data_IF_652287584686
#
_entry.id   IF_652287584686
#
_cell.length_a   1.000
_cell.length_b   1.000
_cell.length_c   1.000
_cell.angle_alpha   90.00
_cell.angle_beta   90.00
_cell.angle_gamma   90.00
#
_symmetry.space_group_name_H-M   'P 1'
#
loop_
_entity.id
_entity.type
_entity.pdbx_description
1 polymer ?
#
# COMPACT_ATOMS: atom_id res chain seq x y z
N UNK A 1 -87.54 5.47 -9.53
CA UNK A 1 -87.83 4.52 -10.08
C UNK A 1 -87.14 3.11 -9.84
N UNK A 2 -87.15 2.35 -9.01
CA UNK A 2 -88.34 0.99 -8.63
C UNK A 2 -87.58 0.35 -8.02
N UNK A 3 -87.58 -0.21 -6.89
CA UNK A 3 -87.62 -1.31 -5.81
C UNK A 3 -88.83 -2.19 -6.61
N UNK A 4 -89.22 -3.86 -6.73
CA UNK A 4 -88.43 -4.44 -5.04
C UNK A 4 -88.51 -5.75 -5.96
N UNK A 5 -88.17 -6.74 -4.48
CA UNK A 5 -88.67 -7.98 -3.95
C UNK A 5 -87.81 -8.95 -3.90
N UNK A 6 -87.73 -9.22 -2.55
CA UNK A 6 -87.34 -10.76 -2.38
C UNK A 6 -88.87 -11.27 -2.26
N UNK A 7 -89.00 -13.15 -1.77
CA UNK A 7 -88.77 -13.56 -0.51
C UNK A 7 -88.09 -15.16 -0.56
N UNK A 8 -87.56 -15.32 0.32
CA UNK A 8 -88.17 -17.09 0.98
C UNK A 8 -87.61 -17.91 0.52
N UNK A 9 -86.95 -19.13 0.71
CA UNK A 9 -87.28 -19.88 2.23
C UNK A 9 -86.18 -20.64 2.57
N UNK A 10 -85.37 -21.17 3.57
CA UNK A 10 -85.56 -22.81 4.71
C UNK A 10 -84.55 -23.55 3.48
N UNK A 11 -83.83 -24.04 4.50
CA UNK A 11 -83.89 -25.46 5.35
C UNK A 11 -82.22 -25.87 5.95
N UNK A 12 -82.48 -26.06 7.18
CA UNK A 12 -81.53 -26.65 8.17
C UNK A 12 -80.44 -27.91 7.30
N UNK A 13 -79.06 -27.62 8.21
CA UNK A 13 -78.33 -28.66 8.17
C UNK A 13 -77.38 -28.81 8.74
N UNK A 14 -77.17 -29.00 9.76
CA UNK A 14 -76.09 -29.34 10.56
C UNK A 14 -75.07 -30.27 10.32
N UNK A 15 -73.68 -29.65 10.28
CA UNK A 15 -72.72 -30.09 9.68
C UNK A 15 -71.70 -30.01 11.12
N UNK A 16 -71.47 -30.69 11.69
CA UNK A 16 -70.11 -30.54 13.07
C UNK A 16 -68.59 -30.62 11.59
N UNK A 17 -68.29 -29.64 11.34
CA UNK A 17 -66.60 -29.55 11.07
C UNK A 17 -65.38 -29.35 12.07
N UNK A 18 -65.11 -30.66 12.53
CA UNK A 18 -63.79 -30.84 13.24
C UNK A 18 -62.75 -29.90 12.55
N UNK A 19 -62.14 -28.39 12.87
CA UNK A 19 -61.76 -27.66 12.99
C UNK A 19 -59.95 -28.58 13.53
N UNK A 20 -59.00 -29.04 12.70
CA UNK A 20 -57.73 -29.73 13.28
C UNK A 20 -57.17 -28.78 13.08
N UNK A 21 -56.57 -27.81 14.50
CA UNK A 21 -55.54 -26.78 14.07
C UNK A 21 -54.02 -27.67 14.58
N UNK A 22 -53.51 -28.02 13.27
CA UNK A 22 -52.04 -28.75 13.42
C UNK A 22 -51.12 -27.27 13.76
N UNK A 23 -50.41 -27.61 15.08
CA UNK A 23 -49.43 -26.68 15.58
C UNK A 23 -48.07 -27.12 14.69
N UNK A 24 -48.16 -25.80 13.44
CA UNK A 24 -46.58 -25.74 13.04
C UNK A 24 -45.59 -25.23 13.83
N UNK A 25 -44.90 -26.41 14.08
CA UNK A 25 -43.76 -26.46 14.97
C UNK A 25 -42.70 -25.69 14.17
N UNK A 26 -42.53 -24.14 14.62
CA UNK A 26 -41.39 -23.46 13.70
C UNK A 26 -39.95 -24.29 14.19
N UNK A 27 -39.70 -25.22 13.35
CA UNK A 27 -37.96 -25.42 14.19
C UNK A 27 -37.37 -24.51 13.51
N UNK A 28 -36.36 -23.68 14.24
CA UNK A 28 -35.67 -22.85 14.34
C UNK A 28 -34.31 -23.59 13.98
N UNK A 29 -34.03 -23.75 13.32
CA UNK A 29 -32.26 -24.24 12.48
C UNK A 29 -31.70 -23.48 12.92
N UNK A 30 -31.05 -23.44 13.86
CA UNK A 30 -30.30 -22.35 14.75
C UNK A 30 -28.66 -23.33 13.62
N UNK A 31 -28.07 -22.48 12.66
CA UNK A 31 -26.95 -22.75 12.17
C UNK A 31 -26.24 -22.31 13.48
N UNK A 32 -24.95 -23.78 13.70
CA UNK A 32 -24.08 -23.91 14.42
C UNK A 32 -23.01 -22.67 13.74
N UNK A 33 -23.15 -21.74 14.49
CA UNK A 33 -21.89 -20.75 14.40
C UNK A 33 -20.74 -21.56 14.68
N UNK A 34 -19.79 -21.36 13.18
CA UNK A 34 -18.76 -22.40 13.00
C UNK A 34 -17.90 -21.51 13.78
N UNK A 35 -17.54 -21.73 15.15
CA UNK A 35 -16.63 -21.08 15.92
C UNK A 35 -15.05 -21.28 15.56
N UNK A 36 -14.52 -20.47 14.52
CA UNK A 36 -13.47 -20.49 13.83
C UNK A 36 -12.18 -20.92 15.07
N UNK A 37 -11.52 -22.43 14.71
CA UNK A 37 -10.78 -22.76 15.34
C UNK A 37 -9.61 -21.90 15.60
N UNK A 38 -9.01 -21.58 16.84
CA UNK A 38 -7.83 -21.09 17.32
C UNK A 38 -7.14 -21.86 16.10
N UNK A 39 -6.04 -20.67 15.09
CA UNK A 39 -4.55 -21.48 14.81
C UNK A 39 -3.89 -22.04 15.74
N UNK A 40 -3.66 -23.29 16.09
CA UNK A 40 -2.80 -24.28 16.66
C UNK A 40 -1.25 -23.96 16.49
N UNK A 41 -0.97 -23.17 15.42
CA UNK A 41 0.50 -22.62 15.00
C UNK A 41 0.12 -21.06 14.50
N UNK A 42 1.58 -20.44 14.76
CA UNK A 42 1.69 -19.04 13.61
C UNK A 42 1.47 -19.68 12.19
N UNK A 43 0.30 -18.80 11.29
CA UNK A 43 0.30 -18.46 10.27
C UNK A 43 0.73 -17.46 9.94
N UNK A 44 1.72 -17.28 8.72
CA UNK A 44 2.01 -16.06 8.01
C UNK A 44 2.44 -15.90 6.69
N UNK A 45 0.88 -15.25 6.29
CA UNK A 45 0.96 -14.77 4.87
C UNK A 45 1.82 -13.83 4.28
N UNK A 46 2.09 -13.97 2.78
CA UNK A 46 2.77 -13.05 2.38
C UNK A 46 2.39 -11.90 1.08
N UNK A 47 2.05 -11.08 0.77
CA UNK A 47 1.60 -10.29 -0.32
C UNK A 47 3.01 -9.60 -1.00
N UNK A 48 3.49 -9.49 -2.58
CA UNK A 48 3.20 -10.64 -3.14
C UNK A 48 3.35 -11.94 -3.07
N UNK A 49 2.92 -13.02 -3.71
CA UNK A 49 2.87 -14.40 -3.41
C UNK A 49 4.28 -14.61 -4.00
N UNK A 50 5.08 -14.08 -5.24
CA UNK A 50 6.07 -14.00 -5.31
C UNK A 50 6.69 -13.38 -5.39
N UNK A 51 7.96 -13.54 -4.29
CA UNK A 51 8.88 -12.61 -3.84
C UNK A 51 9.78 -12.11 -4.97
N UNK A 52 10.20 -10.83 -5.71
CA UNK A 52 11.32 -11.04 -6.39
C UNK A 52 12.39 -9.59 -5.33
N UNK A 53 13.40 -9.28 -5.83
CA UNK A 53 14.01 -7.96 -5.55
C UNK A 53 13.57 -6.84 -6.29
N UNK A 54 12.97 -6.00 -5.29
CA UNK A 54 12.96 -4.90 -5.69
C UNK A 54 10.77 -4.81 -4.99
N UNK A 55 10.31 -6.06 -4.63
CA UNK A 55 9.52 -5.97 -4.22
C UNK A 55 9.16 -5.31 -2.46
N UNK A 56 7.99 -4.77 -2.71
CA UNK A 56 7.41 -4.20 -1.25
C UNK A 56 6.70 -5.50 -1.11
N UNK A 57 6.34 -6.17 0.71
CA UNK A 57 5.81 -7.15 1.33
C UNK A 57 4.59 -6.36 2.22
N UNK A 58 3.46 -7.20 2.08
CA UNK A 58 2.56 -7.19 3.22
C UNK A 58 2.80 -8.37 3.84
N UNK A 59 3.02 -8.19 5.20
CA UNK A 59 3.10 -9.89 5.85
C UNK A 59 1.67 -9.30 6.84
N UNK A 60 0.96 -10.73 6.93
CA UNK A 60 0.49 -10.91 7.68
C UNK A 60 0.26 -12.10 8.72
N UNK A 61 0.16 -12.04 10.11
CA UNK A 61 0.62 -12.91 10.92
C UNK A 61 -0.64 -13.20 11.82
N UNK A 62 -1.17 -14.20 11.78
CA UNK A 62 -2.14 -14.84 12.47
C UNK A 62 -1.53 -15.77 13.95
N UNK A 63 -1.29 -14.91 14.79
CA UNK A 63 -0.60 -15.92 16.15
C UNK A 63 -1.70 -16.94 16.83
N UNK A 64 -1.17 -17.91 17.02
CA UNK A 64 -1.69 -19.23 17.82
C UNK A 64 -2.37 -18.55 18.47
N UNK A 65 -2.20 -17.51 19.71
CA UNK A 65 -2.38 -17.10 20.90
C UNK A 65 -2.63 -15.40 20.83
N UNK A 66 -3.65 -14.83 21.35
CA UNK A 66 -3.55 -12.97 21.64
C UNK A 66 -1.78 -12.72 21.89
N UNK A 67 -1.25 -11.91 21.26
CA UNK A 67 -0.47 -10.93 21.47
C UNK A 67 -0.84 -9.77 22.07
N UNK A 68 0.34 -9.31 22.96
CA UNK A 68 0.13 -7.80 23.44
C UNK A 68 0.97 -6.75 22.41
N UNK A 69 1.90 -7.26 21.60
CA UNK A 69 2.82 -6.86 20.91
C UNK A 69 3.39 -7.83 19.65
N UNK A 70 3.82 -7.26 18.66
CA UNK A 70 4.51 -7.99 17.80
C UNK A 70 5.39 -7.51 16.68
N UNK A 71 7.06 -7.90 16.81
CA UNK A 71 7.55 -6.94 15.73
C UNK A 71 8.49 -8.21 15.28
N UNK A 72 9.60 -7.72 14.36
CA UNK A 72 9.89 -8.75 13.33
C UNK A 72 11.47 -7.98 12.91
N UNK A 73 12.30 -8.92 12.32
CA UNK A 73 13.48 -8.31 11.24
C UNK A 73 13.50 -9.14 10.00
N UNK A 74 14.02 -8.03 8.84
CA UNK A 74 13.78 -8.46 7.95
C UNK A 74 15.05 -7.91 7.19
N UNK A 75 15.84 -8.63 6.85
CA UNK A 75 16.98 -8.15 5.61
C UNK A 75 18.05 -7.06 6.31
N UNK A 76 18.18 -6.83 7.81
CA UNK A 76 18.95 -6.22 8.65
C UNK A 76 17.89 -5.12 9.17
N UNK A 77 16.19 -5.06 8.75
CA UNK A 77 15.74 -4.02 8.88
C UNK A 77 14.49 -4.35 10.20
N UNK A 78 14.08 -3.42 10.51
CA UNK A 78 13.01 -3.67 11.71
C UNK A 78 11.52 -3.52 11.24
N UNK A 79 11.06 -4.70 11.17
CA UNK A 79 9.49 -4.97 10.73
C UNK A 79 8.26 -4.20 12.11
N UNK A 80 7.43 -3.52 11.51
CA UNK A 80 6.83 -3.23 12.54
C UNK A 80 5.57 -3.63 12.34
N UNK A 81 4.66 -3.68 12.92
CA UNK A 81 3.20 -4.53 13.12
C UNK A 81 2.07 -3.38 14.25
N UNK A 82 1.13 -3.73 13.27
CA UNK A 82 -0.41 -2.94 14.10
C UNK A 82 -1.24 -4.19 14.32
N UNK A 83 -1.54 -4.40 15.06
CA UNK A 83 -2.80 -5.37 15.11
C UNK A 83 -3.91 -4.74 14.03
N UNK A 84 -4.98 -5.96 14.05
CA UNK A 84 -6.47 -5.83 13.51
C UNK A 84 -7.56 -5.09 14.49
N UNK A 85 -8.39 -4.78 14.37
CA UNK A 85 -9.36 -4.66 15.30
C UNK A 85 -9.76 -5.53 16.03
N UNK A 86 -10.03 -6.59 15.57
CA UNK A 86 -10.17 -7.68 15.89
C UNK A 86 -9.05 -8.41 17.15
N UNK A 87 -8.24 -8.08 17.14
CA UNK A 87 -6.98 -8.77 17.17
C UNK A 87 -6.36 -10.01 16.75
N UNK A 88 -6.90 -10.53 16.00
CA UNK A 88 -6.49 -11.58 15.73
C UNK A 88 -5.42 -12.05 14.63
N UNK A 89 -5.21 -10.42 13.92
CA UNK A 89 -4.43 -10.31 12.49
C UNK A 89 -3.08 -9.36 12.85
N UNK A 90 -2.36 -9.51 12.76
CA UNK A 90 -0.99 -8.07 12.40
C UNK A 90 -0.77 -8.15 11.17
N UNK A 91 -0.77 -6.84 11.04
CA UNK A 91 0.00 -5.93 9.38
C UNK A 91 1.07 -5.97 9.98
N UNK A 92 2.08 -5.68 8.71
CA UNK A 92 3.06 -5.23 8.77
C UNK A 92 4.25 -4.98 7.41
N UNK A 93 4.80 -3.79 6.82
CA UNK A 93 4.91 -3.60 5.85
C UNK A 93 6.54 -4.27 5.42
N UNK A 94 7.17 -4.41 4.63
CA UNK A 94 8.61 -4.78 4.64
C UNK A 94 8.79 -4.53 3.43
N UNK A 95 10.37 -4.37 2.98
CA UNK A 95 10.70 -4.43 1.03
C UNK A 95 11.98 -5.37 0.80
N UNK A 96 12.46 -5.57 -0.32
CA UNK A 96 13.42 -5.87 -0.93
C UNK A 96 14.15 -4.75 -2.07
N UNK A 97 15.51 -4.91 -1.50
CA UNK A 97 15.93 -3.88 -2.65
C UNK A 97 16.52 -4.45 -3.90
N UNK A 98 16.28 -3.81 -4.74
CA UNK A 98 15.89 -3.91 -6.53
C UNK A 98 17.74 -4.59 -6.43
N UNK A 99 18.82 -4.26 -5.66
CA UNK A 99 20.26 -5.32 -5.56
C UNK A 99 20.74 -6.17 -4.60
N UNK A 100 19.25 -6.64 -4.07
CA UNK A 100 18.98 -7.67 -2.94
C UNK A 100 19.59 -9.36 -3.61
N UNK A 101 20.11 -9.93 -2.69
CA UNK A 101 20.85 -11.14 -3.64
C UNK A 101 19.29 -12.23 -3.68
N UNK A 102 19.06 -13.24 -4.93
CA UNK A 102 17.89 -13.95 -4.51
C UNK A 102 18.53 -14.91 -3.93
N UNK A 103 17.63 -15.88 -2.77
CA UNK A 103 17.74 -16.67 -2.14
C UNK A 103 16.95 -16.50 -1.13
N UNK A 104 16.76 -17.79 -0.28
CA UNK A 104 16.27 -17.66 0.84
C UNK A 104 16.28 -17.04 1.81
N UNK A 105 15.18 -16.06 2.11
CA UNK A 105 15.69 -15.28 3.32
C UNK A 105 14.90 -15.28 4.54
N UNK A 106 14.92 -15.11 5.79
CA UNK A 106 14.46 -15.88 6.82
C UNK A 106 13.63 -13.87 7.83
N UNK A 107 12.74 -14.24 7.64
CA UNK A 107 11.56 -13.39 8.56
C UNK A 107 11.54 -13.85 9.74
N UNK A 108 12.47 -13.25 11.00
CA UNK A 108 12.02 -13.04 12.27
C UNK A 108 11.10 -12.80 12.96
N UNK A 109 10.43 -13.07 14.12
CA UNK A 109 9.16 -12.37 14.42
C UNK A 109 9.36 -12.79 15.97
N UNK A 110 8.84 -11.33 16.68
CA UNK A 110 8.97 -11.97 17.95
C UNK A 110 7.97 -11.14 18.73
N UNK A 111 7.02 -12.16 19.87
CA UNK A 111 5.81 -11.66 20.04
C UNK A 111 5.63 -11.47 21.45
N UNK A 112 5.47 -10.77 22.36
CA UNK A 112 5.04 -11.01 23.81
C UNK A 112 3.17 -11.42 24.08
N UNK A 113 3.12 -12.44 24.62
CA UNK A 113 1.86 -12.64 24.60
C UNK A 113 1.30 -11.63 25.70
N UNK A 114 -0.18 -12.09 25.95
CA UNK A 114 -1.12 -11.19 26.82
C UNK A 114 -0.30 -11.61 28.53
N UNK A 115 0.03 -12.71 28.60
CA UNK A 115 0.83 -12.91 29.99
C UNK A 115 1.94 -12.97 29.80
N UNK A 116 2.36 -12.02 29.18
CA UNK A 116 3.90 -11.45 28.96
C UNK A 116 4.90 -12.77 28.72
N UNK A 117 5.10 -13.60 28.18
CA UNK A 117 5.61 -14.70 27.63
C UNK A 117 6.46 -14.35 26.23
N UNK A 118 7.56 -14.36 25.82
CA UNK A 118 8.13 -13.59 24.83
C UNK A 118 8.23 -15.07 24.31
N UNK A 119 8.04 -14.38 22.82
CA UNK A 119 7.41 -15.93 21.90
C UNK A 119 8.22 -15.34 20.43
N UNK A 120 9.03 -16.02 20.00
CA UNK A 120 9.88 -15.94 18.44
C UNK A 120 9.28 -17.06 17.84
N UNK A 121 9.13 -16.17 16.33
CA UNK A 121 8.89 -17.59 15.46
C UNK A 121 9.38 -17.26 13.62
N UNK A 122 10.30 -18.01 13.14
CA UNK A 122 10.77 -17.74 11.57
C UNK A 122 10.30 -18.04 10.76
N UNK A 123 10.25 -17.29 9.89
CA UNK A 123 9.23 -17.76 8.50
C UNK A 123 10.50 -17.59 7.19
N UNK A 124 10.78 -18.69 6.80
CA UNK A 124 11.70 -18.35 5.31
C UNK A 124 11.16 -18.43 4.31
N UNK A 125 11.16 -17.07 3.47
CA UNK A 125 10.68 -16.44 2.15
C UNK A 125 11.81 -16.91 0.83
N UNK A 126 11.61 -16.90 0.06
CA UNK A 126 12.34 -17.02 -1.48
C UNK A 126 12.03 -15.73 -1.79
N UNK A 127 13.26 -15.62 -2.21
CA UNK A 127 13.22 -14.18 -2.89
C UNK A 127 13.65 -14.19 -4.16
N UNK A 128 13.11 -14.21 -5.43
CA UNK A 128 13.59 -14.41 -6.81
C UNK A 128 14.31 -13.25 -7.40
N UNK A 129 15.27 -13.35 -8.82
CA UNK A 129 15.73 -12.40 -9.27
C UNK A 129 14.57 -12.06 -10.10
N UNK A 130 14.34 -10.46 -10.39
CA UNK A 130 13.44 -9.84 -11.51
C UNK A 130 14.08 -9.41 -12.50
N UNK A 131 13.36 -9.35 -13.91
CA UNK A 131 13.66 -9.36 -14.63
C UNK A 131 13.71 -8.00 -15.25
N UNK A 132 14.72 -6.95 -14.94
CA UNK A 132 14.59 -5.58 -15.35
C UNK A 132 14.81 -5.08 -17.08
N UNK A 133 14.21 -4.41 -17.37
CA UNK A 133 14.83 -3.79 -18.74
C UNK A 133 16.11 -3.03 -19.14
N UNK A 134 16.66 -2.52 -19.96
CA UNK A 134 17.90 -1.39 -20.26
C UNK A 134 17.65 -0.27 -21.26
N UNK A 135 17.44 0.93 -21.05
CA UNK A 135 17.03 1.83 -21.94
C UNK A 135 18.04 2.60 -22.21
N UNK A 136 18.02 3.62 -23.20
CA UNK A 136 19.24 4.92 -23.39
C UNK A 136 18.14 6.22 -23.34
N UNK A 137 18.66 6.97 -22.29
CA UNK A 137 17.40 8.17 -22.31
C UNK A 137 18.85 9.25 -22.57
N UNK A 138 18.20 10.24 -23.30
CA UNK A 138 18.92 11.69 -23.44
C UNK A 138 18.16 12.62 -22.40
N UNK A 139 18.59 13.64 -21.51
CA UNK A 139 18.19 14.93 -20.92
C UNK A 139 19.51 15.70 -20.93
N UNK A 140 19.12 17.04 -20.46
CA UNK A 140 19.53 18.12 -20.61
C UNK A 140 21.23 17.98 -20.14
N UNK A 141 22.35 18.44 -21.04
CA UNK A 141 24.10 18.59 -20.15
C UNK A 141 23.95 18.08 -18.88
N UNK A 142 23.19 19.54 -17.92
CA UNK A 142 23.80 19.46 -16.76
C UNK A 142 23.09 18.51 -16.01
N UNK A 143 22.42 17.87 -16.30
CA UNK A 143 22.05 16.70 -15.62
C UNK A 143 23.09 15.24 -15.44
N UNK A 144 23.77 15.85 -16.87
CA UNK A 144 25.21 14.61 -16.38
C UNK A 144 26.48 14.86 -16.03
N UNK A 145 26.44 16.53 -17.02
CA UNK A 145 27.47 16.98 -16.69
C UNK A 145 26.94 18.36 -15.56
N UNK A 146 27.34 18.25 -14.40
CA UNK A 146 26.58 19.86 -13.55
C UNK A 146 27.64 20.70 -13.28
N UNK A 147 27.32 21.65 -13.20
CA UNK A 147 28.50 23.32 -12.87
C UNK A 147 28.43 23.16 -11.40
N UNK A 148 29.63 24.11 -11.28
CA UNK A 148 30.29 23.96 -9.77
C UNK A 148 28.80 24.45 -8.67
N UNK A 149 28.21 25.40 -9.46
CA UNK A 149 27.07 25.97 -8.67
C UNK A 149 25.96 24.24 -8.82
N UNK A 150 25.91 24.02 -9.73
CA UNK A 150 24.45 23.17 -9.74
C UNK A 150 25.29 21.88 -8.65
N UNK A 151 25.91 21.41 -8.75
CA UNK A 151 26.97 20.77 -7.66
C UNK A 151 26.75 21.22 -6.51
N UNK A 152 26.41 22.45 -5.52
CA UNK A 152 26.44 22.96 -4.76
C UNK A 152 24.99 22.17 -4.40
N UNK A 153 24.32 22.93 -5.15
CA UNK A 153 22.68 22.44 -5.46
C UNK A 153 22.58 20.96 -4.88
N UNK A 154 22.95 19.97 -5.73
CA UNK A 154 22.90 18.82 -4.92
C UNK A 154 23.50 18.46 -4.07
N UNK A 155 24.49 18.96 -3.79
CA UNK A 155 24.87 18.33 -2.20
C UNK A 155 24.04 18.61 -1.41
N UNK A 156 23.46 20.19 -1.32
CA UNK A 156 22.36 20.45 -0.29
C UNK A 156 20.89 19.83 -0.46
N UNK A 157 20.94 19.09 -1.88
CA UNK A 157 19.66 18.60 -2.10
C UNK A 157 19.33 16.70 -1.08
N UNK A 158 20.71 16.69 -1.40
CA UNK A 158 21.55 15.62 -1.19
C UNK A 158 21.18 15.16 0.61
N UNK A 159 21.53 16.26 1.09
CA UNK A 159 21.89 16.31 2.63
C UNK A 159 20.82 16.47 3.27
N UNK A 160 19.43 17.31 2.84
CA UNK A 160 17.97 17.13 2.68
C UNK A 160 17.06 15.93 2.95
N UNK A 161 17.40 15.41 1.07
CA UNK A 161 16.57 13.98 1.70
C UNK A 161 17.36 12.93 2.38
N UNK A 162 18.56 13.15 2.85
CA UNK A 162 19.30 12.15 3.82
C UNK A 162 18.28 11.97 4.99
N UNK A 163 17.91 13.58 5.60
CA UNK A 163 17.37 14.16 6.72
C UNK A 163 15.91 13.18 6.61
N UNK A 164 15.18 13.78 5.20
CA UNK A 164 13.87 13.68 5.80
C UNK A 164 13.41 12.26 5.72
N UNK A 165 14.20 11.42 4.68
CA UNK A 165 13.91 10.20 3.93
C UNK A 165 14.79 8.88 5.04
N UNK A 166 15.15 9.40 6.57
CA UNK A 166 15.86 8.42 7.24
C UNK A 166 14.51 8.29 8.62
N UNK A 167 13.09 9.52 8.48
CA UNK A 167 12.63 9.32 9.35
C UNK A 167 11.82 7.23 9.15
N UNK A 168 11.91 6.76 10.21
CA UNK A 168 11.37 5.36 10.51
C UNK A 168 10.66 5.59 11.87
N UNK A 169 9.11 5.48 12.06
CA UNK A 169 8.56 5.34 12.96
C UNK A 169 7.81 4.04 13.20
N UNK A 170 6.99 3.53 14.10
CA UNK A 170 6.54 2.21 14.19
C UNK A 170 4.99 2.26 14.00
N UNK A 171 3.92 3.71 13.97
CA UNK A 171 3.19 4.04 13.91
C UNK A 171 2.63 3.47 12.12
N UNK A 172 1.61 3.09 12.27
CA UNK A 172 0.86 3.19 10.93
C UNK A 172 0.04 4.55 10.34
N UNK A 173 0.02 5.02 9.24
CA UNK A 173 -0.54 5.74 8.99
C UNK A 173 -1.39 5.40 7.94
N UNK A 174 -0.67 4.18 7.07
CA UNK A 174 -1.48 4.15 5.68
C UNK A 174 -2.88 3.11 6.10
N UNK A 175 -3.97 3.26 5.76
CA UNK A 175 -5.23 2.70 5.77
C UNK A 175 -5.61 2.15 4.29
N UNK A 176 -6.10 0.35 4.00
CA UNK A 176 -6.66 0.44 3.31
C UNK A 176 -6.07 0.19 1.74
N UNK A 177 -6.13 -0.64 0.68
CA UNK A 177 -5.78 -0.42 -0.33
C UNK A 177 -4.85 1.27 -0.76
N UNK A 178 -4.09 0.93 -1.20
CA UNK A 178 -3.33 2.11 -2.03
C UNK A 178 -4.08 2.59 -3.45
N UNK A 179 -4.27 3.87 -3.76
CA UNK A 179 -4.89 4.26 -5.17
C UNK A 179 -3.73 4.83 -6.09
N UNK A 180 -4.06 4.64 -7.34
CA UNK A 180 -3.14 5.45 -8.07
C UNK A 180 -3.30 6.60 -8.22
N UNK A 181 -2.37 7.47 -8.24
CA UNK A 181 -2.07 8.61 -7.95
C UNK A 181 -2.63 9.46 -9.35
N UNK A 182 -2.68 9.17 -10.34
CA UNK A 182 -2.91 9.59 -11.67
C UNK A 182 -3.29 8.46 -12.50
N UNK A 183 -5.23 8.43 -13.65
CA UNK A 183 -5.30 7.68 -14.30
C UNK A 183 -4.79 8.11 -15.64
N UNK A 184 -3.58 7.13 -15.63
CA UNK A 184 -2.81 7.66 -16.82
C UNK A 184 -2.36 5.85 -16.96
N UNK A 185 -1.96 5.36 -18.44
CA UNK A 185 -0.97 4.49 -18.77
C UNK A 185 0.79 5.29 -17.88
N UNK A 186 1.18 3.54 -17.83
CA UNK A 186 2.49 3.49 -17.37
C UNK A 186 3.34 3.95 -18.74
N UNK A 187 4.34 4.47 -18.49
CA UNK A 187 5.50 5.08 -19.76
C UNK A 187 6.93 4.43 -19.50
N UNK A 188 7.21 4.19 -18.35
CA UNK A 188 8.29 3.31 -17.55
C UNK A 188 8.30 2.74 -16.26
N UNK A 189 8.81 1.36 -16.21
CA UNK A 189 8.85 0.60 -14.96
C UNK A 189 9.58 0.53 -14.00
N UNK A 190 9.39 0.33 -12.91
CA UNK A 190 10.91 0.26 -11.71
C UNK A 190 11.79 -0.83 -12.15
N UNK A 191 12.87 -0.44 -12.17
CA UNK A 191 14.15 -1.33 -12.14
C UNK A 191 14.71 -1.15 -13.28
N UNK A 192 14.14 -0.51 -14.52
CA UNK A 192 14.40 -0.12 -15.62
C UNK A 192 15.86 0.70 -15.42
N UNK A 193 17.23 -0.36 -15.94
CA UNK A 193 18.53 0.45 -15.97
C UNK A 193 18.30 1.43 -17.21
N UNK A 194 18.96 2.68 -16.64
CA UNK A 194 18.92 3.64 -18.06
C UNK A 194 20.33 4.49 -17.60
N UNK A 195 20.85 4.41 -19.41
CA UNK A 195 21.99 4.97 -19.40
C UNK A 195 21.53 6.59 -19.70
N UNK A 196 22.06 7.96 -19.32
CA UNK A 196 21.70 9.08 -19.45
C UNK A 196 23.42 9.88 -20.67
N UNK A 197 22.71 9.57 -21.59
CA UNK A 197 23.51 10.37 -22.91
C UNK A 197 24.78 10.04 -22.62
N UNK A 198 24.63 8.24 -22.82
CA UNK A 198 25.64 7.28 -23.01
C UNK A 198 26.72 7.21 -22.18
N UNK A 199 26.62 7.86 -21.17
CA UNK A 199 27.70 7.66 -20.16
C UNK A 199 26.93 7.56 -18.74
N UNK A 200 26.02 8.24 -17.97
CA UNK A 200 25.65 7.66 -16.67
C UNK A 200 24.70 6.72 -16.32
N UNK A 201 24.99 5.70 -15.43
CA UNK A 201 24.28 4.53 -15.07
C UNK A 201 23.59 5.53 -13.86
N UNK A 202 22.09 4.48 -13.93
CA UNK A 202 21.04 4.58 -12.94
C UNK A 202 20.20 3.43 -12.96
N UNK A 203 19.35 2.83 -12.59
CA UNK A 203 18.37 2.21 -12.35
C UNK A 203 16.68 3.42 -11.83
N UNK A 204 15.94 3.02 -12.54
CA UNK A 204 14.74 3.80 -12.21
C UNK A 204 13.92 2.94 -11.18
N UNK A 205 13.93 3.98 -9.84
CA UNK A 205 13.67 3.97 -8.84
C UNK A 205 12.12 3.96 -8.40
N UNK A 206 11.67 4.29 -9.55
CA UNK A 206 9.96 4.62 -9.26
C UNK A 206 9.22 4.03 -10.74
N UNK A 207 7.99 4.45 -10.62
CA UNK A 207 6.95 4.09 -11.99
C UNK A 207 6.45 5.76 -12.84
N UNK A 208 7.03 5.51 -13.48
CA UNK A 208 6.23 6.76 -14.20
C UNK A 208 5.05 6.74 -15.41
N UNK A 209 4.21 7.63 -14.82
CA UNK A 209 2.88 7.80 -16.08
C UNK A 209 3.25 8.99 -16.67
N UNK A 210 2.33 8.59 -17.73
CA UNK A 210 2.42 9.33 -18.93
C UNK A 210 1.39 10.24 -18.77
N UNK A 211 1.40 11.39 -18.34
CA UNK A 211 0.50 12.45 -18.64
C UNK A 211 0.60 13.74 -18.87
N UNK A 212 -0.30 14.64 -19.90
CA UNK A 212 -0.04 16.18 -19.60
C UNK A 212 0.53 17.28 -18.46
N UNK A 213 1.42 17.66 -18.79
CA UNK A 213 1.33 19.13 -17.24
C UNK A 213 -0.02 19.46 -17.08
N UNK A 214 -0.21 19.54 -15.94
CA UNK A 214 -1.30 20.44 -15.20
C UNK A 214 -2.48 19.50 -15.04
N UNK A 215 -1.78 18.02 -15.11
CA UNK A 215 -2.66 16.93 -14.70
C UNK A 215 -2.64 16.72 -12.96
N UNK A 216 -4.44 16.62 -11.91
CA UNK A 216 -4.12 16.83 -10.90
C UNK A 216 -3.63 15.30 -10.48
N UNK A 217 -2.46 15.41 -9.34
CA UNK A 217 -2.10 14.22 -8.74
C UNK A 217 -2.49 13.75 -7.38
N UNK A 218 -2.68 12.77 -7.29
CA UNK A 218 -3.45 12.76 -5.79
C UNK A 218 -2.28 11.78 -4.88
N UNK A 219 -2.90 12.25 -3.83
CA UNK A 219 -2.07 10.93 -3.08
C UNK A 219 -2.52 9.80 -2.72
N UNK A 220 -1.65 8.66 -3.11
CA UNK A 220 -1.38 7.16 -3.30
C UNK A 220 -2.60 6.54 -1.62
N UNK A 221 -2.32 7.16 -0.64
CA UNK A 221 -2.75 6.56 0.83
C UNK A 221 -2.54 7.99 1.48
N UNK A 222 -3.40 7.73 2.78
CA UNK A 222 -3.02 8.88 3.90
C UNK A 222 -1.84 8.84 4.13
N UNK A 223 -1.47 9.70 4.69
CA UNK A 223 0.09 10.19 5.18
C UNK A 223 0.50 11.82 5.77
N UNK A 224 1.70 11.79 6.38
CA UNK A 224 1.96 12.82 6.52
C UNK A 224 3.22 13.43 5.64
N UNK A 225 2.39 14.97 5.11
CA UNK A 225 3.97 15.39 3.82
C UNK A 225 5.39 15.53 4.61
N UNK A 226 6.30 15.04 4.31
CA UNK A 226 7.32 15.49 4.88
C UNK A 226 8.48 16.44 4.49
N UNK A 227 8.14 16.34 2.91
CA UNK A 227 9.11 17.65 1.77
C UNK A 227 7.63 17.97 0.80
N UNK A 228 7.80 18.92 0.82
CA UNK A 228 6.82 19.88 -0.27
C UNK A 228 7.79 20.93 -0.83
N UNK A 229 9.19 20.80 -2.22
CA UNK A 229 9.62 21.92 -2.69
C UNK A 229 10.52 21.12 -3.93
N UNK A 230 10.95 22.26 -4.40
CA UNK A 230 12.02 22.08 -5.41
C UNK A 230 13.24 21.91 -5.39
N UNK A 231 13.82 20.47 -6.07
CA UNK A 231 14.90 19.73 -6.08
C UNK A 231 15.45 19.85 -7.42
N UNK A 232 16.70 19.51 -7.21
CA UNK A 232 17.86 19.69 -8.50
C UNK A 232 17.13 18.90 -9.95
N UNK A 233 17.25 17.03 -9.25
CA UNK A 233 16.94 16.11 -10.13
C UNK A 233 15.62 15.69 -10.56
N UNK A 234 15.06 15.45 -9.13
CA UNK A 234 13.49 15.72 -8.77
C UNK A 234 12.50 16.86 -9.29
N UNK A 235 13.16 17.80 -9.46
CA UNK A 235 12.38 19.22 -9.69
C UNK A 235 11.08 18.95 -8.72
N UNK A 236 9.79 20.09 -8.66
CA UNK A 236 9.29 20.17 -7.55
C UNK A 236 8.68 18.48 -7.04
N UNK A 237 8.83 18.20 -5.98
CA UNK A 237 8.84 17.12 -5.27
C UNK A 237 7.66 17.31 -4.10
N UNK A 238 7.19 15.97 -4.15
CA UNK A 238 6.40 16.01 -2.46
C UNK A 238 7.02 14.37 -1.83
N UNK A 239 7.21 14.19 -0.85
CA UNK A 239 7.65 13.14 0.65
C UNK A 239 6.13 12.81 1.27
N UNK A 240 5.54 11.85 0.92
CA UNK A 240 4.49 11.03 2.07
C UNK A 240 5.39 10.29 3.02
N UNK A 241 4.81 10.39 3.92
CA UNK A 241 5.07 9.58 5.12
C UNK A 241 3.59 8.82 5.49
N UNK A 242 4.16 7.16 5.53
CA UNK A 242 2.54 6.65 5.09
C UNK A 242 2.92 5.40 6.92
N UNK A 243 3.58 5.96 7.70
CA UNK A 243 3.77 5.28 8.40
C UNK A 243 4.49 4.01 8.58
N UNK A 244 5.40 3.08 9.47
CA UNK A 244 6.77 1.80 9.67
C UNK A 244 7.86 2.09 8.56
N UNK A 245 7.61 3.35 8.16
CA UNK A 245 9.15 3.49 7.37
C UNK A 245 8.85 3.52 5.98
N UNK A 246 7.28 3.45 5.30
CA UNK A 246 6.98 3.35 4.09
C UNK A 246 6.71 4.89 3.78
N UNK A 247 7.79 5.19 2.35
CA UNK A 247 7.31 7.12 2.14
C UNK A 247 6.98 6.64 0.09
N UNK A 248 6.54 7.19 0.29
CA UNK A 248 6.25 7.51 -1.33
C UNK A 248 6.51 9.12 -1.62
N UNK A 249 6.85 9.03 -2.94
CA UNK A 249 7.52 10.01 -3.77
C UNK A 249 7.12 10.46 -4.88
N UNK A 250 6.43 11.67 -4.81
CA UNK A 250 6.11 12.34 -6.38
C UNK A 250 7.10 13.86 -6.85
N UNK A 251 7.48 13.07 -8.33
CA UNK A 251 8.70 14.15 -8.66
C UNK A 251 7.79 15.37 -10.07
N UNK A 252 8.47 15.78 -10.79
CA UNK A 252 8.36 16.48 -11.95
C UNK A 252 7.22 16.89 -11.85
N UNK A 253 6.43 17.70 -10.48
CA UNK A 253 5.65 18.06 -10.59
C UNK A 253 5.46 19.74 -11.03
N UNK A 254 4.50 20.40 -11.64
CA UNK A 254 4.35 22.27 -12.13
C UNK A 254 4.34 22.34 -11.01
N UNK A 255 3.41 22.24 -10.11
CA UNK A 255 2.67 23.12 -8.94
C UNK A 255 2.83 21.68 -7.38
N UNK A 256 3.17 22.42 -6.36
CA UNK A 256 2.81 22.21 -4.99
C UNK A 256 1.35 22.86 -4.35
N UNK A 257 0.68 22.02 -4.08
CA UNK A 257 -0.84 21.97 -3.31
C UNK A 257 -0.79 21.94 -1.67
N UNK A 258 0.59 21.31 -1.80
CA UNK A 258 0.65 20.70 0.23
C UNK A 258 2.08 21.71 0.64
N UNK A 259 2.37 21.50 1.72
CA UNK A 259 3.44 22.10 2.53
C UNK A 259 3.83 20.91 3.66
N UNK A 260 4.98 20.86 4.21
CA UNK A 260 5.85 19.80 5.11
C UNK A 260 4.47 20.40 6.06
N UNK A 261 4.13 18.71 7.10
CA UNK A 261 3.61 18.81 8.17
C UNK A 261 2.09 18.51 8.16
N UNK A 262 1.95 18.63 6.83
CA UNK A 262 0.34 18.86 6.87
C UNK A 262 0.01 17.63 6.55
N UNK A 263 -1.05 16.78 6.99
CA UNK A 263 -2.19 15.41 6.92
C UNK A 263 -2.76 15.52 5.65
N UNK A 264 -2.60 14.27 4.49
CA UNK A 264 -3.63 14.51 3.82
C UNK A 264 -4.43 12.79 3.65
N UNK A 265 -5.79 12.70 3.07
CA UNK A 265 -6.28 11.64 2.78
C UNK A 265 -6.03 10.96 1.57
N UNK A 266 -5.98 9.79 1.51
CA UNK A 266 -6.11 9.32 0.49
C UNK A 266 -6.75 9.72 -0.89
N UNK A 267 -6.24 10.05 -2.17
CA UNK A 267 -7.14 10.35 -2.89
C UNK A 267 -7.29 12.32 -2.65
N UNK A 268 -6.45 12.92 -1.93
CA UNK A 268 -6.22 13.81 -1.81
C UNK A 268 -5.46 14.80 -2.90
N UNK A 269 -5.51 15.86 -3.71
CA UNK A 269 -4.82 16.42 -4.77
C UNK A 269 -3.34 17.11 -3.65
N UNK A 270 -2.17 16.75 -4.63
CA UNK A 270 -1.45 17.14 -3.54
C UNK A 270 -0.32 18.12 -4.64
N UNK A 271 -0.52 18.29 -6.02
CA UNK A 271 -0.23 18.79 -6.94
C UNK A 271 -0.54 18.50 -8.33
N UNK A 272 -0.07 19.57 -9.52
CA UNK A 272 -0.01 18.67 -10.42
C UNK A 272 1.00 18.36 -11.15
N UNK A 273 1.25 17.29 -12.04
CA UNK A 273 2.21 16.99 -13.15
C UNK A 273 2.96 17.79 -13.91
N UNK A 274 4.05 17.86 -14.01
CA UNK A 274 4.70 18.52 -14.90
C UNK A 274 5.81 17.88 -15.26
N UNK A 275 7.09 18.66 -15.68
CA UNK A 275 8.01 18.15 -16.31
C UNK A 275 9.76 19.12 -16.28
N UNK A 276 9.02 19.45 -14.69
CA UNK A 276 10.87 19.97 -13.66
C UNK A 276 11.43 19.04 -13.52
N UNK A 277 13.13 19.81 -13.56
CA UNK A 277 14.08 18.50 -12.74
C UNK A 277 14.25 18.16 -14.19
N UNK A 278 15.36 16.87 -13.11
CA UNK A 278 15.73 16.34 -14.61
C UNK A 278 14.47 14.77 -15.29
N UNK A 279 13.60 15.27 -16.10
CA UNK A 279 12.67 14.87 -16.92
C UNK A 279 12.85 15.37 -18.32
N UNK A 280 12.59 14.01 -19.20
CA UNK A 280 12.88 14.29 -20.47
C UNK A 280 11.56 14.91 -21.59
N UNK A 281 10.27 15.18 -20.58
CA UNK A 281 9.21 15.72 -20.98
C UNK A 281 8.29 15.66 -19.55
N UNK A 282 6.93 15.78 -20.15
CA UNK A 282 5.62 16.11 -18.74
C UNK A 282 5.31 14.23 -18.81
N UNK A 283 5.57 14.39 -16.89
CA UNK A 283 5.27 12.91 -17.11
C UNK A 283 5.06 12.74 -15.37
N UNK A 284 4.28 12.58 -14.59
CA UNK A 284 4.73 12.05 -13.06
C UNK A 284 5.25 10.45 -12.50
N UNK A 285 6.56 10.78 -11.99
CA UNK A 285 6.94 9.97 -11.35
C UNK A 285 6.99 9.59 -9.88
N UNK A 286 6.32 8.58 -9.56
CA UNK A 286 5.98 7.92 -8.20
C UNK A 286 7.27 7.09 -7.82
N UNK A 287 7.63 7.67 -6.88
CA UNK A 287 8.84 6.13 -6.36
C UNK A 287 7.97 5.42 -5.05
N UNK A 288 8.29 4.84 -4.60
CA UNK A 288 8.29 4.00 -2.89
C UNK A 288 9.42 3.45 -2.81
N UNK A 289 9.34 3.72 -1.25
CA UNK A 289 10.58 3.45 -0.15
C UNK A 289 10.36 2.96 1.20
N UNK A 290 11.11 1.70 1.46
CA UNK A 290 10.79 1.51 2.81
C UNK A 290 12.07 1.11 3.50
N UNK A 291 11.93 2.06 4.37
CA UNK A 291 13.62 2.01 5.76
C UNK A 291 15.08 2.20 4.73
N UNK A 292 14.54 2.75 4.09
CA UNK A 292 16.23 3.22 2.56
C UNK A 292 15.74 2.60 1.69
N UNK A 293 15.05 1.42 1.23
CA UNK A 293 15.14 0.73 0.40
C UNK A 293 14.12 1.24 -0.62
N UNK A 294 14.47 1.03 -1.59
CA UNK A 294 13.50 2.06 -3.23
C UNK A 294 12.57 -0.05 -3.33
N UNK A 295 11.33 0.21 -3.29
CA UNK A 295 10.24 -0.98 -3.52
C UNK A 295 9.79 -0.58 -5.34
N UNK A 296 9.05 -1.72 -5.86
CA UNK A 296 8.29 -1.58 -6.73
C UNK A 296 6.97 -0.91 -6.64
N UNK A 297 6.62 0.42 -7.30
CA UNK A 297 4.96 1.31 -6.40
C UNK A 297 3.98 0.40 -7.14
N UNK A 298 3.78 -0.27 -8.76
CA UNK A 298 3.21 -0.95 -9.52
C UNK A 298 3.10 -1.74 -8.46
N UNK A 299 3.51 -2.85 -7.50
CA UNK A 299 3.46 -4.15 -6.62
C UNK A 299 2.87 -3.41 -5.09
N UNK A 300 3.14 -2.43 -4.88
CA UNK A 300 2.60 -1.69 -3.86
C UNK A 300 1.42 -1.00 -3.92
N UNK A 301 0.70 -0.56 -4.92
CA UNK A 301 -0.86 -0.33 -5.45
C UNK A 301 -1.34 -1.57 -5.44
N UNK A 302 -0.53 -2.89 -5.70
CA UNK A 302 -2.06 -3.80 -6.21
C UNK A 302 -1.79 -4.74 -4.65
N UNK A 303 -1.53 -4.17 -3.69
CA UNK A 303 -1.18 -5.21 -2.35
C UNK A 303 -2.55 -5.28 -1.74
N UNK A 304 -3.05 -5.90 -1.43
CA UNK A 304 -4.41 -5.94 -0.98
C UNK A 304 -4.39 -5.77 0.62
N UNK A 305 -4.66 -4.52 1.30
CA UNK A 305 -3.91 -4.34 2.16
C UNK A 305 -5.47 -4.03 3.17
N UNK A 306 -5.43 -4.69 4.16
CA UNK A 306 -6.50 -4.43 5.87
C UNK A 306 -7.63 -3.65 6.16
#
# INVERSE_FOLDING_TARGET
>A
MGAPSLPRCLRQGWGFSFLIVIPLALLSLALPCSAARKPTRWAVAIQPARVVNGSPLLIEVTPAQALKSLSGKWLGHDVFFSAETTGRAWYGIAGVGVDEHPGKQVLELHGVTAKGDAISFERRIQVHKAKYQRIAVSVPAKYTEPSPADLQQINADKALKAQVLSRVGPEREWSGNFAAPVKASISDVFGTARTFNGQTQSVHQGLDYGVPQGTPVMAVNRGTVLLAQLLFFEGNCVVLDHGQGLLTIYMHLSKLEVKPGERVERGQQIGLSGGTGRATGPHLHLAARWQGVYVDPATLLALKMP
#
